data_IF_625993616610
#
_entry.id   IF_625993616610
#
_cell.length_a   1.000
_cell.length_b   1.000
_cell.length_c   1.000
_cell.angle_alpha   90.00
_cell.angle_beta   90.00
_cell.angle_gamma   90.00
#
_symmetry.space_group_name_H-M   'P 1'
#
loop_
_entity.id
_entity.type
_entity.pdbx_description
1 polymer ?
#
# COMPACT_ATOMS: atom_id res chain seq x y z
N UNK A 1 12.23 -24.19 -11.55
CA UNK A 1 12.13 -22.39 -11.73
C UNK A 1 10.55 -22.11 -10.87
N UNK A 2 10.15 -21.87 -9.98
CA UNK A 2 9.38 -21.01 -9.65
C UNK A 2 9.12 -19.41 -10.12
N UNK A 3 7.90 -19.56 -11.27
CA UNK A 3 7.90 -18.24 -11.73
C UNK A 3 7.16 -17.07 -10.56
N UNK A 4 8.10 -16.12 -9.84
CA UNK A 4 7.69 -15.27 -9.35
C UNK A 4 6.42 -14.59 -9.53
N UNK A 5 5.52 -14.25 -9.34
CA UNK A 5 3.98 -13.53 -9.99
C UNK A 5 3.81 -12.45 -9.22
N UNK A 6 3.71 -11.10 -9.82
CA UNK A 6 3.18 -10.13 -9.52
C UNK A 6 2.61 -9.69 -8.40
N UNK A 7 1.30 -9.92 -7.48
CA UNK A 7 0.48 -9.18 -7.33
C UNK A 7 0.22 -8.08 -7.44
N UNK A 8 -0.81 -7.26 -7.27
CA UNK A 8 -0.84 -5.72 -7.32
C UNK A 8 -2.38 -6.00 -6.42
N UNK A 9 -2.27 -4.89 -5.47
CA UNK A 9 -3.96 -5.00 -4.62
C UNK A 9 -3.96 -3.19 -4.89
N UNK A 10 -5.31 -2.86 -4.45
CA UNK A 10 -5.89 -1.58 -4.68
C UNK A 10 -6.86 -1.66 -3.84
N UNK A 11 -6.88 -0.42 -2.76
CA UNK A 11 -8.22 -0.09 -1.39
C UNK A 11 -8.28 1.36 -1.83
N UNK A 12 -9.19 1.61 -2.37
CA UNK A 12 -9.79 3.25 -2.57
C UNK A 12 -11.15 3.52 -1.94
N UNK A 13 -10.43 4.95 -1.31
CA UNK A 13 -11.31 5.08 -0.70
C UNK A 13 -12.20 4.49 0.69
N UNK A 14 -11.10 3.98 0.99
CA UNK A 14 -11.08 3.26 2.58
C UNK A 14 -10.34 3.36 3.38
N UNK A 15 -10.26 4.49 4.48
CA UNK A 15 -9.38 4.79 5.42
C UNK A 15 -9.69 3.56 6.50
N UNK A 16 -8.45 3.14 7.09
CA UNK A 16 -8.17 2.20 8.20
C UNK A 16 -8.21 0.76 7.33
N UNK A 17 -8.28 0.23 6.18
CA UNK A 17 -8.58 -1.01 5.96
C UNK A 17 -7.34 -1.72 6.38
N UNK A 18 -7.57 -2.99 6.99
CA UNK A 18 -6.76 -3.91 7.41
C UNK A 18 -6.64 -5.09 5.60
N UNK A 19 -5.48 -4.53 5.60
CA UNK A 19 -4.37 -5.47 4.58
C UNK A 19 -4.04 -6.64 4.99
N UNK A 20 -4.08 -7.82 4.51
CA UNK A 20 -3.62 -9.38 4.59
C UNK A 20 -3.25 -9.93 3.63
N UNK A 21 -2.10 -9.91 3.74
CA UNK A 21 -0.77 -10.61 2.46
C UNK A 21 -0.74 -12.07 3.13
N UNK A 22 -0.64 -13.09 2.47
CA UNK A 22 0.09 -14.54 2.39
C UNK A 22 0.55 -14.78 1.52
N UNK A 23 1.84 -15.63 1.43
CA UNK A 23 2.39 -16.33 0.77
C UNK A 23 2.19 -18.00 0.37
N UNK A 24 1.66 -18.28 -0.49
CA UNK A 24 1.30 -20.23 -0.63
C UNK A 24 2.82 -20.93 -0.32
N UNK A 25 3.02 -22.42 0.42
CA UNK A 25 4.61 -22.18 0.93
C UNK A 25 5.29 -21.98 1.36
N UNK A 26 6.66 -22.38 1.71
CA UNK A 26 7.71 -21.49 2.67
C UNK A 26 8.24 -20.34 2.38
N UNK A 27 7.10 -19.97 1.05
CA UNK A 27 7.93 -18.88 0.52
C UNK A 27 7.67 -17.50 1.32
N UNK A 28 8.69 -16.88 0.87
CA UNK A 28 8.33 -15.25 1.72
C UNK A 28 8.08 -14.23 0.73
N UNK A 29 7.54 -12.99 1.66
CA UNK A 29 6.82 -11.68 1.02
C UNK A 29 7.98 -11.23 0.47
N UNK A 30 8.36 -10.57 -0.50
CA UNK A 30 9.14 -9.34 -0.84
C UNK A 30 8.13 -7.99 -1.65
N UNK A 31 7.92 -7.03 -0.91
CA UNK A 31 7.27 -6.22 -1.57
C UNK A 31 8.05 -5.26 -2.55
N UNK A 32 7.46 -4.79 -3.73
CA UNK A 32 8.29 -4.04 -4.53
C UNK A 32 7.86 -2.55 -4.59
N UNK A 33 6.62 -1.87 -4.51
CA UNK A 33 6.17 -0.52 -4.49
C UNK A 33 4.94 -0.92 -3.55
N UNK A 34 4.54 0.37 -2.45
CA UNK A 34 3.46 1.03 -2.16
C UNK A 34 3.26 2.13 -2.25
N UNK A 35 1.97 2.68 -2.35
CA UNK A 35 1.79 3.77 -2.14
C UNK A 35 0.24 4.35 -0.91
N UNK A 36 0.06 5.37 -0.72
CA UNK A 36 -1.13 6.00 -0.10
C UNK A 36 -1.47 7.17 -0.61
N UNK A 37 -2.48 7.65 -0.56
CA UNK A 37 -3.13 8.57 -1.20
C UNK A 37 -4.00 9.26 -2.34
N UNK A 38 -4.38 10.28 -2.88
CA UNK A 38 -5.16 10.61 -3.99
C UNK A 38 -4.27 10.14 -4.91
N UNK A 39 -5.21 9.06 -5.84
CA UNK A 39 -4.01 8.44 -7.60
C UNK A 39 -4.45 9.53 -8.32
N UNK A 40 -4.95 10.71 -8.32
CA UNK A 40 -5.40 11.99 -9.29
C UNK A 40 -5.53 12.73 -8.94
N UNK A 41 -5.58 13.96 -8.91
CA UNK A 41 -5.51 15.33 -8.59
C UNK A 41 -6.71 15.83 -9.71
N UNK A 42 -7.26 15.55 -10.59
CA UNK A 42 -7.93 15.63 -11.97
C UNK A 42 -9.57 16.25 -11.46
N UNK A 43 -9.60 16.55 -10.60
CA UNK A 43 -10.89 17.06 -10.09
C UNK A 43 -10.98 17.56 -8.65
N UNK A 44 -9.21 18.11 -8.16
CA UNK A 44 -9.02 18.95 -7.02
C UNK A 44 -9.29 20.65 -8.05
N UNK A 45 -10.68 21.10 -7.23
CA UNK A 45 -10.79 22.03 -7.49
C UNK A 45 -10.75 23.19 -6.72
N UNK A 46 -9.51 22.73 -5.74
CA UNK A 46 -9.20 23.02 -4.44
C UNK A 46 -8.12 23.70 -4.46
N UNK A 47 -7.37 24.61 -4.05
CA UNK A 47 -5.84 24.75 -4.59
C UNK A 47 -4.90 24.70 -3.81
N UNK A 48 -4.91 23.16 -3.59
CA UNK A 48 -3.88 22.67 -2.64
C UNK A 48 -3.66 21.28 -3.88
N UNK A 49 -2.72 21.52 -4.52
CA UNK A 49 -2.31 20.49 -5.55
C UNK A 49 -0.85 19.63 -4.52
N UNK A 50 -0.85 19.75 -3.19
CA UNK A 50 0.21 19.28 -2.41
C UNK A 50 0.02 17.74 -2.15
N UNK A 51 -1.54 17.71 -2.12
CA UNK A 51 -2.24 15.84 -1.79
C UNK A 51 -1.79 15.06 -2.73
N UNK A 52 -0.77 14.52 -3.11
CA UNK A 52 -0.37 13.33 -3.77
C UNK A 52 -0.09 12.17 -2.92
N UNK A 53 0.12 11.02 -3.51
CA UNK A 53 0.43 9.84 -3.08
C UNK A 53 1.48 9.97 -2.64
N UNK A 54 1.94 9.09 -1.67
CA UNK A 54 3.17 8.92 -0.65
C UNK A 54 3.77 8.08 -0.80
N UNK A 55 4.71 7.22 -1.14
CA UNK A 55 5.76 6.33 -1.38
C UNK A 55 5.94 6.01 0.22
N UNK A 56 4.90 4.89 0.43
CA UNK A 56 5.06 4.23 1.73
C UNK A 56 5.74 3.02 1.49
N UNK A 57 6.56 2.22 0.78
CA UNK A 57 6.98 1.08 0.34
C UNK A 57 8.02 0.28 1.53
N UNK A 58 8.76 1.62 2.37
CA UNK A 58 9.87 1.12 3.25
C UNK A 58 9.31 0.92 4.38
N UNK A 59 7.80 1.40 5.05
CA UNK A 59 7.18 1.08 5.80
C UNK A 59 6.55 -0.50 5.83
N UNK A 60 5.89 -0.26 4.68
CA UNK A 60 5.28 -2.03 4.22
C UNK A 60 6.41 -3.24 4.52
N UNK A 61 7.55 -2.54 3.54
CA UNK A 61 8.83 -3.20 3.41
C UNK A 61 9.34 -4.26 4.96
N UNK A 62 9.19 -2.92 5.94
CA UNK A 62 9.96 -3.35 6.98
C UNK A 62 9.21 -4.46 8.22
N UNK A 63 7.76 -3.77 7.67
CA UNK A 63 6.25 -5.01 8.37
C UNK A 63 6.52 -6.10 8.07
N UNK A 64 6.35 -6.49 6.58
CA UNK A 64 5.95 -7.36 5.85
C UNK A 64 7.10 -8.38 4.95
N UNK A 65 8.22 -7.66 4.47
CA UNK A 65 8.93 -8.82 3.90
C UNK A 65 10.43 -9.60 4.75
N UNK A 66 10.34 -10.59 4.04
CA UNK A 66 10.71 -11.94 4.61
C UNK A 66 10.11 -12.73 5.81
N UNK A 67 8.43 -12.38 6.18
CA UNK A 67 7.39 -12.99 6.50
C UNK A 67 7.09 -13.99 5.54
N UNK A 68 5.68 -14.78 5.89
CA UNK A 68 5.01 -15.82 4.81
C UNK A 68 4.03 -14.99 4.82
N UNK A 69 3.53 -14.64 6.09
CA UNK A 69 2.12 -13.67 5.93
C UNK A 69 1.97 -12.58 7.38
N UNK A 70 1.87 -11.50 6.32
CA UNK A 70 1.77 -10.11 6.80
C UNK A 70 0.58 -9.36 7.37
N UNK A 71 0.03 -8.96 8.20
CA UNK A 71 -1.23 -8.18 8.28
C UNK A 71 -1.08 -6.75 8.79
N UNK A 72 -1.25 -5.95 8.72
CA UNK A 72 -1.21 -3.81 8.90
C UNK A 72 -2.61 -3.43 8.20
N UNK A 73 -2.78 -2.53 9.02
CA UNK A 73 -3.51 -0.99 8.80
C UNK A 73 -2.88 -0.36 7.93
N UNK A 74 -3.66 -0.10 6.60
CA UNK A 74 -3.66 1.07 5.82
C UNK A 74 -4.62 2.07 5.91
N UNK A 75 -4.10 3.41 6.54
CA UNK A 75 -4.62 4.08 7.46
C UNK A 75 -3.73 4.94 7.79
N UNK A 76 -4.36 6.96 8.02
CA UNK A 76 -3.36 7.35 8.42
C UNK A 76 -2.43 7.58 10.02
N UNK A 77 -2.83 6.41 10.93
CA UNK A 77 -2.16 5.96 12.19
C UNK A 77 -0.88 5.01 11.78
N UNK A 78 -0.67 4.29 10.49
CA UNK A 78 0.57 3.66 10.26
C UNK A 78 1.00 4.51 9.17
N UNK A 79 0.64 4.55 8.04
CA UNK A 79 1.24 5.14 6.87
C UNK A 79 1.45 6.91 6.80
N UNK A 80 0.76 7.87 7.83
CA UNK A 80 0.68 8.92 7.49
C UNK A 80 -0.57 9.67 6.78
N UNK A 81 -0.94 11.00 7.33
CA UNK A 81 -1.47 11.76 6.32
C UNK A 81 -1.54 12.67 5.69
N UNK A 82 -1.28 12.04 3.88
CA UNK A 82 -0.51 13.07 3.41
C UNK A 82 -1.43 14.09 2.84
N UNK A 83 -2.76 14.03 2.75
CA UNK A 83 -3.98 14.79 2.20
C UNK A 83 -5.32 14.86 3.56
N UNK A 84 -5.56 15.65 4.38
CA UNK A 84 -6.31 15.93 5.20
C UNK A 84 -8.01 16.11 4.81
N UNK A 85 -8.87 15.24 4.96
CA UNK A 85 -10.41 15.60 4.41
C UNK A 85 -10.10 14.84 2.95
N UNK A 86 -9.20 14.36 2.26
CA UNK A 86 -9.95 13.75 0.99
C UNK A 86 -9.95 12.04 1.11
N UNK A 87 -10.28 11.34 -0.13
CA UNK A 87 -10.58 10.03 0.13
C UNK A 87 -9.35 9.87 -0.31
N UNK A 88 -8.58 8.33 -0.01
CA UNK A 88 -7.42 7.89 -0.10
C UNK A 88 -7.81 6.87 -0.54
N UNK A 89 -6.29 5.99 -1.39
CA UNK A 89 -5.90 4.90 -2.13
C UNK A 89 -5.33 4.47 -1.93
N UNK A 90 -4.60 3.08 -1.06
CA UNK A 90 -3.57 2.03 -0.63
C UNK A 90 -3.70 1.77 -2.35
N UNK A 91 -2.37 1.45 -2.35
CA UNK A 91 -1.88 0.47 -3.40
C UNK A 91 -0.31 0.03 -3.38
N UNK A 92 -0.33 -1.74 -3.18
CA UNK A 92 0.71 -2.08 -2.88
C UNK A 92 1.03 -3.16 -4.06
N UNK A 93 2.28 -3.27 -4.58
CA UNK A 93 2.94 -4.86 -5.47
C UNK A 93 3.62 -5.64 -4.36
N UNK A 94 3.38 -7.01 -4.82
CA UNK A 94 4.27 -7.71 -3.81
C UNK A 94 4.12 -8.76 -4.39
N UNK A 95 5.17 -9.58 -4.34
CA UNK A 95 5.25 -11.12 -4.51
C UNK A 95 6.03 -12.11 -3.74
N UNK A 96 5.88 -13.33 -3.73
CA UNK A 96 6.11 -14.75 -3.03
C UNK A 96 7.40 -15.35 -3.65
N UNK A 97 8.61 -15.33 -2.90
CA UNK A 97 10.10 -15.93 -3.35
C UNK A 97 10.71 -16.82 -2.46
#
# INVERSE_FOLDING_TARGET
MTTTALTNITYSCQEDTMVSLTCVSSTKLTIVDAFYGVPSCANCTCGYCTCASMNVTSNITAQCTGLTSCSFTAGNAVLGDPCVEHSKTFQLTYFCS
#
